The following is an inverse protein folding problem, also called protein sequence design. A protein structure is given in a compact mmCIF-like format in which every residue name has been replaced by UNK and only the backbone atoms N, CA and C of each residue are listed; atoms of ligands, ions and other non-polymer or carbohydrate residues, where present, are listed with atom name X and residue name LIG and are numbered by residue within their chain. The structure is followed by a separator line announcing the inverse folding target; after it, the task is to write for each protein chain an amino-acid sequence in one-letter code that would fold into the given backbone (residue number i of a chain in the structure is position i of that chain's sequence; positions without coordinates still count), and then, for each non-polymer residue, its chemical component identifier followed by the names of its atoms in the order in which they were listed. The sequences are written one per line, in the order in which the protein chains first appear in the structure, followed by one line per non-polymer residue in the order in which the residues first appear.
data_IF_908611275761
#
_entry.id   IF_908611275761
#
_cell.length_a   1.000
_cell.length_b   1.000
_cell.length_c   1.000
_cell.angle_alpha   90.00
_cell.angle_beta   90.00
_cell.angle_gamma   90.00
#
_symmetry.space_group_name_H-M   'P 1'
#
loop_
_entity.id
_entity.type
_entity.pdbx_description
1 polymer ?
#
# COMPACT_ATOMS: atom_id res chain seq x y z
N UNK A 1 -18.37 20.71 -9.03
CA UNK A 1 -17.55 19.45 -8.41
C UNK A 1 -15.68 19.61 -8.07
N UNK A 2 -15.26 18.85 -7.31
CA UNK A 2 -14.02 19.26 -7.04
C UNK A 2 -13.08 18.17 -8.10
N UNK A 3 -12.35 18.45 -8.76
CA UNK A 3 -11.71 17.35 -9.88
C UNK A 3 -10.60 15.91 -8.86
N UNK A 4 -10.55 16.57 -7.66
CA UNK A 4 -9.99 15.94 -6.53
C UNK A 4 -10.47 14.50 -6.34
N UNK A 5 -11.53 14.21 -6.95
CA UNK A 5 -12.71 13.07 -6.07
C UNK A 5 -12.61 12.11 -7.39
N UNK A 6 -12.13 12.30 -9.04
CA UNK A 6 -12.34 11.35 -10.06
C UNK A 6 -10.52 10.62 -9.89
N UNK A 7 -10.75 9.33 -10.04
CA UNK A 7 -9.45 8.03 -10.54
C UNK A 7 -9.65 8.02 -12.53
N UNK A 8 -8.65 8.69 -13.13
CA UNK A 8 -8.34 8.63 -13.77
C UNK A 8 -7.89 7.21 -14.69
N UNK A 9 -8.68 6.83 -15.65
CA UNK A 9 -7.94 5.37 -15.95
C UNK A 9 -7.71 5.89 -17.36
N UNK A 10 -6.71 5.39 -17.52
CA UNK A 10 -5.64 5.29 -18.82
C UNK A 10 -5.92 4.31 -20.24
N UNK A 11 -6.69 4.81 -21.10
CA UNK A 11 -6.81 3.88 -21.82
C UNK A 11 -6.09 3.88 -22.80
N UNK A 12 -4.72 3.35 -23.23
CA UNK A 12 -3.73 2.58 -24.15
C UNK A 12 -4.83 1.66 -25.10
N UNK A 13 -3.83 1.55 -26.50
CA UNK A 13 -4.14 0.79 -27.39
C UNK A 13 -4.52 -0.50 -27.18
N UNK A 14 -5.13 -1.36 -27.90
CA UNK A 14 -5.33 -2.86 -27.43
C UNK A 14 -4.00 -3.61 -27.61
N UNK A 15 -3.08 -2.97 -28.63
CA UNK A 15 -2.24 -4.06 -29.16
C UNK A 15 -1.21 -3.52 -28.05
N UNK A 16 -0.69 -2.33 -27.63
CA UNK A 16 0.36 -2.02 -26.09
C UNK A 16 -0.24 -2.75 -25.40
N UNK A 17 -1.70 -2.81 -24.39
CA UNK A 17 -2.30 -3.26 -23.56
C UNK A 17 -1.41 -4.90 -23.15
N UNK A 18 -2.23 -5.37 -24.57
CA UNK A 18 -1.27 -6.97 -24.90
C UNK A 18 -0.38 -7.32 -24.79
N UNK A 19 1.02 -6.22 -25.09
CA UNK A 19 2.10 -6.27 -25.21
C UNK A 19 2.53 -6.27 -23.53
N UNK A 20 2.09 -5.39 -22.90
CA UNK A 20 2.53 -5.15 -21.74
C UNK A 20 1.96 -5.84 -20.45
N UNK A 21 0.52 -6.95 -20.86
CA UNK A 21 0.06 -7.84 -20.58
C UNK A 21 0.82 -8.84 -20.25
N UNK A 22 1.88 -9.16 -21.34
CA UNK A 22 2.83 -10.31 -21.64
C UNK A 22 4.25 -9.89 -20.76
N UNK A 23 4.16 -8.55 -20.49
CA UNK A 23 5.63 -8.06 -20.12
C UNK A 23 5.20 -8.14 -18.57
N UNK A 24 4.00 -7.58 -18.06
CA UNK A 24 3.70 -7.86 -16.36
C UNK A 24 3.87 -9.44 -16.48
N UNK A 25 3.27 -10.33 -16.80
CA UNK A 25 3.10 -11.71 -16.64
C UNK A 25 4.71 -12.45 -16.67
N UNK A 26 5.63 -12.40 -17.19
CA UNK A 26 6.99 -12.26 -17.30
C UNK A 26 7.94 -11.72 -15.93
N UNK A 27 7.84 -10.25 -15.43
CA UNK A 27 7.86 -9.63 -14.68
C UNK A 27 7.35 -10.75 -13.16
N UNK A 28 6.06 -10.85 -13.23
CA UNK A 28 5.39 -11.12 -12.22
C UNK A 28 6.11 -12.74 -11.83
N UNK A 29 6.29 -13.82 -13.11
CA UNK A 29 6.97 -14.81 -12.91
C UNK A 29 8.84 -14.54 -11.78
N UNK A 30 9.26 -13.83 -11.70
CA UNK A 30 10.83 -13.40 -11.31
C UNK A 30 9.99 -12.91 -9.51
N UNK A 31 10.78 -12.95 -8.86
CA UNK A 31 10.76 -12.70 -7.41
C UNK A 31 11.48 -11.29 -6.89
N UNK A 32 10.44 -10.41 -7.63
CA UNK A 32 10.47 -8.91 -7.65
C UNK A 32 9.48 -8.28 -6.93
N UNK A 33 8.82 -8.84 -6.13
CA UNK A 33 7.53 -7.93 -5.68
C UNK A 33 8.11 -8.80 -4.36
N UNK A 34 7.34 -7.61 -3.22
CA UNK A 34 7.43 -8.44 -1.79
C UNK A 34 6.38 -8.89 -1.40
N UNK A 35 6.68 -10.39 -0.36
CA UNK A 35 5.35 -11.31 -0.66
C UNK A 35 4.40 -10.75 0.48
N UNK A 36 4.71 -9.47 0.45
CA UNK A 36 3.41 -8.92 1.69
C UNK A 36 2.24 -7.92 1.14
N UNK A 37 2.90 -7.90 -0.39
CA UNK A 37 2.10 -7.27 -1.11
C UNK A 37 1.52 -8.36 -1.99
N UNK A 38 -0.39 -8.16 -1.50
CA UNK A 38 -1.04 -9.50 -2.35
C UNK A 38 -2.31 -8.69 -3.00
N UNK A 39 -2.20 -7.20 -3.69
CA UNK A 39 -2.68 -7.01 -5.11
C UNK A 39 -2.13 -7.23 -5.91
N UNK A 40 -3.14 -7.58 -7.08
CA UNK A 40 -2.75 -8.19 -8.27
C UNK A 40 -1.37 -9.32 -8.64
N UNK A 41 -1.61 -9.93 -7.88
CA UNK A 41 -0.69 -11.00 -7.77
C UNK A 41 -1.30 -12.31 -8.24
N UNK A 42 -0.96 -13.71 -8.46
CA UNK A 42 -1.61 -14.43 -9.13
C UNK A 42 -2.28 -15.42 -7.88
N UNK A 43 -3.18 -14.63 -7.00
CA UNK A 43 -3.52 -15.19 -5.83
C UNK A 43 -5.19 -14.66 -4.97
N UNK A 44 -5.68 -15.16 -4.72
CA UNK A 44 -7.51 -14.34 -3.84
C UNK A 44 -6.13 -14.00 -2.73
N UNK A 45 -5.56 -12.80 -3.12
CA UNK A 45 -5.55 -12.05 -2.10
C UNK A 45 -6.60 -11.32 -1.14
N UNK A 46 -7.46 -11.01 -1.13
CA UNK A 46 -8.16 -10.73 -0.17
C UNK A 46 -8.58 -11.83 0.74
N UNK A 47 -9.07 -12.87 0.26
CA UNK A 47 -9.43 -14.12 1.45
C UNK A 47 -7.90 -14.58 2.41
N UNK A 48 -6.82 -14.40 1.27
CA UNK A 48 -5.56 -14.51 2.36
C UNK A 48 -5.27 -13.21 3.12
N UNK A 49 -6.11 -12.05 3.34
CA UNK A 49 -5.53 -11.39 4.13
C UNK A 49 -6.75 -11.49 5.21
N UNK A 50 -7.90 -11.77 5.18
CA UNK A 50 -8.52 -11.98 5.89
C UNK A 50 -8.45 -13.25 7.40
N UNK A 51 -8.04 -14.25 6.43
CA UNK A 51 -7.55 -15.29 6.99
C UNK A 51 -6.41 -14.76 7.89
N UNK A 52 -5.00 -14.38 7.27
CA UNK A 52 -4.35 -13.74 8.27
C UNK A 52 -4.67 -13.07 9.42
N UNK A 53 -5.44 -11.79 9.19
CA UNK A 53 -5.91 -10.89 10.21
C UNK A 53 -6.82 -11.50 11.08
N UNK A 54 -7.61 -12.58 11.00
CA UNK A 54 -8.63 -13.69 11.87
C UNK A 54 -7.49 -14.14 12.62
N UNK A 55 -6.33 -14.86 12.04
CA UNK A 55 -5.16 -15.20 12.69
C UNK A 55 -4.71 -14.63 13.54
N UNK A 56 -4.03 -13.21 13.46
CA UNK A 56 -3.59 -12.59 14.17
C UNK A 56 -4.60 -11.85 15.83
N UNK A 57 -5.86 -11.81 15.46
CA UNK A 57 -6.67 -11.43 16.27
C UNK A 57 -7.02 -12.86 17.10
N UNK A 58 -6.97 -13.75 16.56
CA UNK A 58 -7.41 -14.88 17.49
C UNK A 58 -6.21 -15.39 18.05
N UNK A 59 -4.85 -15.38 18.12
CA UNK A 59 -3.29 -15.63 18.56
C UNK A 59 -3.14 -14.26 19.85
N UNK A 60 -4.10 -13.37 19.74
CA UNK A 60 -3.94 -12.03 20.73
C UNK A 60 -4.75 -12.58 21.77
N UNK A 61 -5.95 -13.29 21.55
CA UNK A 61 -6.99 -13.85 22.56
C UNK A 61 -6.50 -15.04 23.29
N UNK A 62 -6.22 -15.73 23.08
CA UNK A 62 -5.70 -17.16 22.90
C UNK A 62 -4.62 -16.94 23.64
N UNK A 63 -3.48 -16.75 23.46
CA UNK A 63 -2.37 -15.76 24.41
C UNK A 63 -2.06 -14.50 25.20
N UNK A 64 -3.53 -13.54 25.46
CA UNK A 64 -4.00 -12.56 25.77
C UNK A 64 -2.56 -11.50 25.93
N UNK A 65 -2.29 -11.35 24.29
CA UNK A 65 -0.92 -10.37 24.11
C UNK A 65 -1.59 -9.32 23.89
N UNK A 66 -0.64 -7.99 23.96
CA UNK A 66 -1.20 -7.04 23.07
C UNK A 66 -1.18 -6.98 21.40
N UNK A 67 -1.60 -6.59 20.72
CA UNK A 67 -2.10 -6.44 19.58
C UNK A 67 -2.00 -4.81 19.22
N UNK A 68 -1.91 -4.35 18.04
CA UNK A 68 -2.29 -2.86 17.99
C UNK A 68 -1.70 -2.98 16.53
N UNK A 69 -2.83 -2.37 15.41
CA UNK A 69 -2.96 -2.44 14.13
C UNK A 69 -3.24 -0.95 13.54
N UNK A 70 -3.16 -0.32 12.29
CA UNK A 70 -3.44 0.43 11.71
C UNK A 70 -3.10 0.51 10.15
N UNK A 71 -4.52 1.01 9.89
CA UNK A 71 -4.63 0.86 8.26
C UNK A 71 -4.69 2.13 8.24
N UNK A 72 -4.06 2.24 6.80
CA UNK A 72 -3.60 3.41 5.87
C UNK A 72 -3.72 3.13 4.68
N UNK A 73 -4.40 4.33 4.06
CA UNK A 73 -4.85 4.35 2.60
C UNK A 73 -3.77 5.36 2.05
N UNK A 74 -3.25 4.54 0.59
CA UNK A 74 -2.28 5.21 0.04
C UNK A 74 -3.08 6.52 -0.88
N UNK A 75 -3.00 8.08 -0.61
CA UNK A 75 -3.87 8.92 -1.21
C UNK A 75 -3.03 8.83 -2.94
N UNK A 76 -4.25 8.01 -3.98
CA UNK A 76 -3.93 8.67 -4.79
C UNK A 76 -2.72 8.13 -5.38
N UNK A 77 -2.39 6.72 -5.08
CA UNK A 77 -0.91 6.35 -5.30
C UNK A 77 -0.45 6.18 -6.38
N UNK A 78 -1.47 5.48 -7.18
CA UNK A 78 -1.14 5.65 -9.12
C UNK A 78 -0.59 7.07 -9.62
N UNK A 79 -1.57 7.89 -9.25
CA UNK A 79 -1.16 9.49 -9.58
C UNK A 79 0.01 10.30 -9.30
N UNK A 80 0.54 9.88 -8.16
CA UNK A 80 1.27 10.52 -7.00
C UNK A 80 2.70 9.99 -7.10
N UNK A 81 3.08 8.95 -7.46
CA UNK A 81 4.35 7.99 -7.27
C UNK A 81 5.54 9.03 -8.22
N UNK A 82 6.54 9.27 -7.30
CA UNK A 82 7.50 9.98 -7.86
C UNK A 82 8.09 9.19 -9.62
N UNK A 83 8.22 9.46 -10.20
CA UNK A 83 9.19 8.91 -12.00
C UNK A 83 10.70 8.00 -11.17
N UNK A 84 11.46 9.34 -10.40
CA UNK A 84 12.60 8.70 -9.97
C UNK A 84 12.60 7.51 -8.70
N UNK A 85 11.33 7.22 -8.09
CA UNK A 85 11.34 6.75 -7.23
C UNK A 85 11.41 5.25 -7.84
N UNK A 86 10.31 4.85 -9.09
CA UNK A 86 10.39 4.05 -10.12
C UNK A 86 11.92 3.41 -10.50
N UNK A 87 12.30 5.16 -10.83
CA UNK A 87 13.39 4.37 -11.79
C UNK A 87 14.14 3.46 -10.76
N UNK A 88 14.73 4.28 -9.45
CA UNK A 88 15.65 3.73 -8.65
C UNK A 88 15.00 2.27 -8.29
N UNK A 89 14.23 2.33 -8.15
CA UNK A 89 13.66 0.36 -7.51
C UNK A 89 13.92 -0.50 -8.75
N UNK A 90 13.56 -0.04 -10.08
CA UNK A 90 13.77 -1.20 -11.02
C UNK A 90 15.55 -1.20 -10.80
N UNK A 91 16.44 -0.58 -11.14
CA UNK A 91 17.10 -0.59 -10.85
C UNK A 91 18.08 -1.47 -9.77
N UNK A 92 17.71 -1.01 -8.52
CA UNK A 92 17.56 -1.76 -7.18
C UNK A 92 17.46 -3.25 -7.33
N UNK A 93 16.42 -3.38 -8.11
CA UNK A 93 15.85 -5.29 -8.53
C UNK A 93 16.62 -5.44 -9.78
N UNK A 94 17.65 -4.75 -9.81
CA UNK A 94 18.69 -5.54 -11.13
C UNK A 94 17.59 -5.64 -12.87
N UNK A 95 16.74 -4.64 -12.74
CA UNK A 95 16.04 -4.67 -13.64
C UNK A 95 16.87 -4.37 -15.13
N UNK A 96 16.41 -4.76 -16.22
CA UNK A 96 17.64 -4.70 -17.37
C UNK A 96 17.49 -3.47 -17.77
N UNK A 97 18.73 -2.39 -18.07
CA UNK A 97 18.36 -0.73 -18.80
C UNK A 97 17.50 -0.86 -19.90
N UNK A 98 17.14 -1.74 -20.81
CA UNK A 98 16.76 -1.23 -21.90
C UNK A 98 14.73 -1.02 -21.12
N UNK A 99 14.27 -2.13 -20.54
CA UNK A 99 12.85 -2.25 -19.94
C UNK A 99 12.92 -1.22 -19.06
N UNK A 100 14.00 -0.34 -18.25
CA UNK A 100 13.91 0.31 -17.20
C UNK A 100 13.64 1.69 -17.75
N UNK A 101 14.55 2.32 -19.41
CA UNK A 101 13.96 3.30 -20.22
C UNK A 101 12.82 3.20 -20.89
N UNK A 102 12.22 1.54 -21.08
CA UNK A 102 11.17 1.82 -21.72
C UNK A 102 9.86 2.11 -20.74
N UNK A 103 9.90 1.91 -19.54
CA UNK A 103 8.85 1.94 -18.35
C UNK A 103 9.04 3.64 -18.43
N UNK A 104 10.20 4.03 -17.98
CA UNK A 104 10.68 5.87 -17.96
C UNK A 104 9.84 6.34 -18.78
N UNK A 105 10.20 6.63 -20.33
CA UNK A 105 9.61 6.75 -21.33
C UNK A 105 8.22 6.65 -21.45
N UNK A 106 7.23 5.43 -21.42
CA UNK A 106 6.24 5.37 -21.14
C UNK A 106 5.27 6.49 -19.78
N UNK A 107 6.07 6.44 -18.44
CA UNK A 107 5.78 7.38 -17.30
C UNK A 107 6.11 8.92 -17.94
N UNK A 108 6.82 8.96 -18.79
CA UNK A 108 7.38 10.56 -18.90
C UNK A 108 6.99 11.42 -20.32
N UNK A 109 6.63 10.45 -21.05
CA UNK A 109 6.53 11.37 -22.03
C UNK A 109 4.60 10.78 -22.37
N UNK A 110 4.11 10.49 -21.45
CA UNK A 110 2.77 10.06 -21.65
C UNK A 110 2.14 11.51 -21.51
N UNK A 111 0.66 11.55 -22.50
CA UNK A 111 0.12 12.45 -22.60
C UNK A 111 -1.37 12.20 -22.28
N UNK A 112 -2.17 12.52 -21.26
CA UNK A 112 -3.54 12.53 -20.80
C UNK A 112 -4.35 13.55 -21.62
N UNK A 113 -5.91 12.99 -21.99
CA UNK A 113 -6.54 14.40 -22.29
C UNK A 113 -7.91 13.63 -21.47
N UNK A 114 -8.62 14.61 -20.47
CA UNK A 114 -9.78 14.45 -20.46
C UNK A 114 -10.65 14.45 -20.93
N UNK A 115 -11.46 13.88 -21.50
CA UNK A 115 -13.06 13.65 -22.25
C UNK A 115 -14.11 14.10 -21.12
N UNK A 116 -15.01 15.28 -21.26
CA UNK A 116 -16.30 14.99 -20.71
C UNK A 116 -16.87 16.10 -22.04
N UNK A 117 -18.27 15.28 -21.86
CA UNK A 117 -19.71 15.13 -22.92
C UNK A 117 -19.06 15.73 -24.23
N UNK A 118 -18.08 14.44 -25.21
CA UNK A 118 -17.20 14.41 -26.25
C UNK A 118 -16.04 15.06 -26.60
N UNK A 119 -16.00 16.11 -25.32
CA UNK A 119 -15.02 17.17 -25.63
C UNK A 119 -13.90 16.60 -24.83
N UNK A 120 -12.95 17.29 -25.42
CA UNK A 120 -11.38 16.98 -25.33
C UNK A 120 -10.85 17.98 -24.39
N UNK A 121 -10.26 17.67 -23.75
CA UNK A 121 -9.30 18.58 -22.87
C UNK A 121 -8.25 19.11 -23.64
N UNK A 122 -6.94 20.48 -23.80
CA UNK A 122 -6.04 20.57 -23.34
C UNK A 122 -5.09 19.51 -22.99
N UNK A 123 -3.91 19.00 -24.18
CA UNK A 123 -2.87 18.18 -23.60
C UNK A 123 -2.71 18.10 -22.25
N UNK A 124 -2.39 17.01 -20.98
CA UNK A 124 -1.91 17.13 -19.74
C UNK A 124 -0.82 16.03 -20.12
N UNK A 125 0.48 16.65 -19.20
CA UNK A 125 1.22 15.95 -19.53
C UNK A 125 1.64 15.37 -17.68
N UNK A 126 1.79 14.29 -17.66
CA UNK A 126 1.90 14.24 -16.43
C UNK A 126 3.20 13.76 -15.56
N UNK A 127 3.86 14.83 -14.64
CA UNK A 127 5.00 14.86 -14.12
C UNK A 127 5.31 13.76 -13.07
N UNK A 128 4.31 12.60 -12.57
CA UNK A 128 4.18 11.67 -11.38
C UNK A 128 3.41 10.81 -11.73
N UNK A 129 3.16 9.84 -11.33
CA UNK A 129 2.09 8.86 -11.31
C UNK A 129 2.49 7.64 -12.40
N UNK A 130 1.81 6.91 -12.26
CA UNK A 130 1.73 5.55 -13.58
C UNK A 130 0.05 5.35 -14.07
N UNK A 131 0.03 5.15 -15.14
CA UNK A 131 -1.42 5.32 -15.77
C UNK A 131 -2.26 3.83 -15.53
N UNK A 132 -3.17 4.46 -14.69
CA UNK A 132 -3.93 3.36 -13.87
C UNK A 132 -4.87 2.45 -15.59
N UNK A 133 -5.33 1.06 -15.13
CA UNK A 133 -5.93 0.48 -15.90
C UNK A 133 -5.23 -0.20 -16.85
N UNK A 134 -3.64 -0.48 -16.82
CA UNK A 134 -2.83 -1.36 -17.55
C UNK A 134 -1.92 -2.18 -16.43
N UNK A 135 -1.88 -3.64 -17.22
CA UNK A 135 -1.17 -4.35 -16.41
C UNK A 135 -0.01 -4.54 -15.71
N UNK A 136 1.22 -3.65 -16.87
CA UNK A 136 2.53 -3.22 -16.46
C UNK A 136 2.75 -2.23 -15.65
N UNK A 137 1.52 -1.10 -15.68
CA UNK A 137 1.33 -0.17 -14.37
C UNK A 137 1.11 -0.72 -12.81
N UNK A 138 0.02 -1.48 -12.98
CA UNK A 138 0.19 -2.32 -11.78
C UNK A 138 1.15 -2.78 -11.21
N UNK A 139 1.99 -3.52 -12.12
CA UNK A 139 3.01 -4.01 -11.26
C UNK A 139 3.73 -3.29 -11.01
N UNK A 140 4.46 -2.32 -11.75
CA UNK A 140 5.34 -0.98 -11.72
C UNK A 140 4.91 -0.51 -10.30
N UNK A 141 3.56 -0.27 -9.90
CA UNK A 141 2.87 0.28 -9.10
C UNK A 141 3.05 -0.24 -7.27
N UNK A 142 3.01 -1.64 -7.64
CA UNK A 142 3.10 -3.07 -6.26
C UNK A 142 5.03 -2.78 -6.27
N UNK A 143 5.52 -2.35 -7.36
CA UNK A 143 6.89 -2.51 -7.13
C UNK A 143 7.70 -1.08 -6.44
N UNK A 144 6.95 0.47 -7.03
CA UNK A 144 6.81 1.40 -6.34
C UNK A 144 6.65 1.19 -4.58
N UNK A 145 5.90 0.36 -4.24
CA UNK A 145 4.85 0.20 -2.92
C UNK A 145 6.20 -0.84 -2.05
N UNK A 146 6.83 -1.76 -2.72
CA UNK A 146 7.86 -2.35 -1.99
C UNK A 146 8.67 -1.66 -1.52
N UNK A 147 9.07 -0.35 -1.58
CA UNK A 147 9.83 0.37 -1.12
C UNK A 147 9.54 0.91 0.38
N UNK A 148 8.15 1.37 0.40
CA UNK A 148 7.57 1.60 1.69
C UNK A 148 7.49 0.56 2.50
N UNK A 149 7.17 -0.94 2.21
CA UNK A 149 6.61 -1.96 3.25
C UNK A 149 8.52 -2.28 3.18
N UNK A 150 9.66 -2.06 2.49
CA UNK A 150 10.80 -2.78 2.83
C UNK A 150 11.27 -1.69 4.13
N UNK A 151 10.81 -0.76 4.13
CA UNK A 151 10.79 0.51 5.01
C UNK A 151 10.42 0.08 6.70
N UNK A 152 9.47 -0.87 6.83
CA UNK A 152 9.19 -1.56 7.80
C UNK A 152 10.26 -2.07 8.26
N UNK A 153 10.36 -2.12 9.84
CA UNK A 153 11.43 -2.91 10.85
C UNK A 153 11.30 -4.21 10.95
N UNK A 154 12.26 -4.87 10.67
CA UNK A 154 11.90 -6.66 10.38
C UNK A 154 12.09 -7.32 12.01
N UNK A 155 11.72 -6.43 12.73
CA UNK A 155 12.03 -6.44 14.42
C UNK A 155 10.54 -6.47 14.79
N UNK A 156 10.21 -5.36 14.35
CA UNK A 156 8.52 -5.14 15.30
C UNK A 156 7.43 -5.72 14.46
N UNK A 157 6.37 -6.13 15.29
CA UNK A 157 5.55 -6.88 14.58
C UNK A 157 4.68 -7.74 15.06
N UNK A 158 3.46 -8.59 15.26
CA UNK A 158 3.21 -9.68 15.49
C UNK A 158 3.68 -11.13 15.22
N UNK A 159 4.06 -11.86 16.54
CA UNK A 159 4.67 -12.80 16.36
C UNK A 159 3.71 -14.36 16.30
N UNK A 160 3.69 -14.58 15.66
CA UNK A 160 2.42 -15.94 15.17
C UNK A 160 3.65 -16.97 15.01
N UNK A 161 3.66 -18.28 15.53
CA UNK A 161 4.70 -19.55 15.63
C UNK A 161 6.08 -18.90 15.54
N UNK A 162 6.64 -19.16 14.37
CA UNK A 162 7.63 -18.74 14.15
C UNK A 162 7.97 -17.68 12.98
N UNK A 163 6.80 -17.11 12.60
CA UNK A 163 6.59 -15.89 11.78
C UNK A 163 6.08 -14.55 11.90
N UNK A 164 6.94 -13.30 11.90
CA UNK A 164 6.70 -11.86 12.59
C UNK A 164 5.55 -11.99 11.23
N UNK A 165 4.77 -11.38 11.79
CA UNK A 165 3.47 -10.50 10.89
C UNK A 165 3.83 -8.46 10.88
N UNK A 166 3.89 -8.25 10.06
CA UNK A 166 4.40 -6.46 10.64
C UNK A 166 3.61 -5.67 9.46
N UNK A 167 2.99 -6.54 8.32
CA UNK A 167 2.61 -5.92 7.22
C UNK A 167 1.57 -6.60 6.56
N UNK A 168 0.12 -6.29 5.59
CA UNK A 168 -0.40 -7.12 4.93
C UNK A 168 -0.53 -5.77 4.34
N UNK A 169 -0.39 -6.02 2.57
CA UNK A 169 -0.35 -5.00 1.42
C UNK A 169 -1.32 -5.05 1.04
N UNK A 170 -2.31 -4.19 0.33
CA UNK A 170 -3.37 -4.89 -0.65
C UNK A 170 -3.35 -3.28 -1.24
N UNK A 171 -2.61 -3.12 -2.33
CA UNK A 171 -2.96 -2.45 -3.83
C UNK A 171 -2.19 -1.21 -2.92
N UNK A 172 -3.93 -0.26 -2.69
CA UNK A 172 -3.31 1.60 -2.20
C UNK A 172 -3.56 0.97 -0.40
N UNK A 173 -4.26 -0.07 -0.05
CA UNK A 173 -4.44 0.11 1.43
C UNK A 173 -3.25 -0.80 2.24
N UNK A 174 -2.79 -0.51 3.47
CA UNK A 174 -1.73 -1.19 4.03
C UNK A 174 -2.58 -1.51 5.98
N UNK A 175 -2.08 -2.15 6.24
CA UNK A 175 -2.54 -2.94 7.44
C UNK A 175 -0.93 -3.09 7.87
N UNK A 176 -0.49 -2.27 8.91
CA UNK A 176 0.34 -2.27 9.77
C UNK A 176 -0.32 -2.89 11.44
N UNK A 177 1.25 -3.63 11.61
CA UNK A 177 1.03 -4.61 12.59
C UNK A 177 1.90 -4.23 13.40
N UNK A 178 2.29 -4.53 14.82
CA UNK A 178 2.75 -4.53 16.11
C UNK A 178 1.81 -5.06 17.64
N UNK A 179 2.86 -5.75 18.23
CA UNK A 179 2.76 -6.27 19.34
C UNK A 179 2.57 -5.26 20.70
N UNK A 180 3.22 -4.38 20.46
CA UNK A 180 3.36 -2.83 21.35
C UNK A 180 2.84 -1.56 20.91
N UNK A 181 2.12 -0.77 21.50
CA UNK A 181 2.03 0.41 20.93
C UNK A 181 3.26 1.00 20.52
N UNK A 182 4.25 1.79 20.87
CA UNK A 182 5.03 2.26 20.67
C UNK A 182 6.15 1.58 18.88
N UNK A 183 5.70 0.45 19.13
CA UNK A 183 6.38 -0.25 17.78
C UNK A 183 5.53 -0.12 16.80
N UNK A 184 3.95 0.01 16.91
CA UNK A 184 3.27 0.94 15.86
C UNK A 184 3.37 1.56 15.19
N UNK A 185 3.41 2.72 16.35
CA UNK A 185 3.84 3.79 16.01
C UNK A 185 5.22 4.18 15.53
N UNK A 186 6.52 3.48 15.61
CA UNK A 186 7.87 3.38 14.90
C UNK A 186 7.18 2.95 13.43
N UNK A 187 6.91 2.40 13.58
CA UNK A 187 6.64 1.59 12.00
C UNK A 187 5.79 2.27 11.14
N UNK A 188 4.71 2.79 11.21
CA UNK A 188 3.82 4.03 10.82
C UNK A 188 4.76 5.29 10.56
N UNK A 189 5.60 5.69 11.77
CA UNK A 189 6.49 6.91 11.42
C UNK A 189 7.75 6.33 10.13
N UNK A 190 8.61 5.09 10.35
CA UNK A 190 9.07 4.94 9.14
C UNK A 190 8.15 4.28 7.57
N UNK A 191 6.84 3.98 7.49
CA UNK A 191 6.27 3.68 6.32
C UNK A 191 5.90 5.66 5.87
N UNK A 192 5.09 6.30 6.24
CA UNK A 192 4.92 7.70 6.26
C UNK A 192 6.23 8.47 5.95
N UNK A 193 7.47 8.41 6.42
CA UNK A 193 8.78 9.10 6.06
C UNK A 193 8.73 8.04 4.84
N UNK A 194 8.96 6.72 4.24
CA UNK A 194 9.31 6.33 2.58
C UNK A 194 7.95 6.75 2.10
N UNK A 195 7.24 6.71 2.72
CA UNK A 195 5.93 7.19 1.22
C UNK A 195 6.51 8.62 0.96
N UNK A 196 6.87 9.53 1.73
CA UNK A 196 7.30 11.30 1.43
C UNK A 196 8.13 10.91 0.44
N UNK A 197 9.00 10.21 0.28
CA UNK A 197 10.33 10.37 -0.12
C UNK A 197 9.97 9.68 -1.60
N UNK A 198 8.91 8.51 -1.59
CA UNK A 198 8.32 7.95 -2.95
C UNK A 198 7.22 9.04 -3.72
N UNK A 199 7.12 9.92 -3.46
CA UNK A 199 5.84 11.00 -3.36
C UNK A 199 4.62 10.57 -3.15
N UNK A 200 4.37 9.73 -2.09
CA UNK A 200 2.74 9.11 -1.83
C UNK A 200 2.46 9.59 -0.12
N UNK A 201 1.85 9.54 -0.14
CA UNK A 201 0.86 10.34 0.88
C UNK A 201 -0.47 9.65 1.22
N UNK A 202 -0.57 9.78 2.39
CA UNK A 202 -1.78 8.88 3.17
C UNK A 202 -3.04 9.97 3.36
N UNK A 203 -4.30 9.12 3.10
CA UNK A 203 -5.30 9.59 3.30
C UNK A 203 -6.06 10.17 4.47
N UNK A 204 -6.07 11.49 5.84
CA UNK A 204 -5.86 11.56 6.68
C UNK A 204 -7.69 10.75 7.26
N UNK A 205 -8.34 10.97 6.38
CA UNK A 205 -9.87 10.54 6.64
C UNK A 205 -10.27 9.23 6.74
N UNK A 206 -9.02 8.19 6.08
CA UNK A 206 -9.30 6.80 5.92
C UNK A 206 -8.08 6.68 6.83
N UNK A 207 -7.41 6.88 7.58
CA UNK A 207 -6.22 6.30 8.61
C UNK A 207 -7.41 5.78 9.90
N UNK A 208 -7.31 4.24 10.28
CA UNK A 208 -7.89 4.09 11.15
C UNK A 208 -7.27 2.98 11.59
N UNK A 209 -7.23 2.74 13.92
CA UNK A 209 -6.29 2.17 14.36
C UNK A 209 -7.46 1.04 15.34
N UNK A 210 -6.77 0.40 15.51
CA UNK A 210 -7.20 -1.03 16.47
C UNK A 210 -6.20 -1.29 17.68
N UNK A 211 -6.55 -1.37 18.90
CA UNK A 211 -5.73 -2.03 20.40
C UNK A 211 -6.71 -2.92 20.53
N UNK A 212 -5.95 -4.24 20.58
CA UNK A 212 -6.95 -4.89 21.64
C UNK A 212 -5.44 -5.19 22.65
N UNK A 213 -5.86 -5.32 23.43
CA UNK A 213 -4.91 -5.33 25.09
C UNK A 213 -5.55 -6.01 26.61
N UNK A 214 -4.85 -7.09 26.90
CA UNK A 214 -5.20 -7.45 27.75
C UNK A 214 -5.46 -6.62 29.16
N UNK A 215 -7.12 -7.23 29.67
CA UNK A 215 -7.88 -7.34 30.75
C UNK A 215 -6.90 -7.67 32.23
N UNK A 216 -5.89 -7.73 32.83
CA UNK A 216 -5.15 -8.36 33.93
C UNK A 216 -6.16 -8.60 35.07
N UNK A 217 -7.25 -8.13 35.38
CA UNK A 217 -8.24 -8.07 36.16
C UNK A 217 -9.36 -9.31 35.67
N UNK A 218 -9.98 -9.62 33.94
CA UNK A 218 -10.88 -10.54 33.79
C UNK A 218 -10.66 -11.46 32.91
N UNK A 219 -8.97 -11.60 32.67
CA UNK A 219 -8.85 -12.71 31.70
C UNK A 219 -9.27 -12.37 30.16
N UNK A 220 -9.87 -11.29 30.00
CA UNK A 220 -10.24 -10.89 28.15
C UNK A 220 -9.43 -9.93 27.80
N UNK A 221 -9.48 -9.57 25.97
CA UNK A 221 -8.82 -8.83 25.94
C UNK A 221 -9.97 -7.52 25.48
N UNK A 222 -9.60 -6.50 25.44
CA UNK A 222 -10.53 -4.91 25.57
C UNK A 222 -9.52 -4.14 24.58
N UNK A 223 -10.84 -3.58 23.70
CA UNK A 223 -10.77 -2.74 22.74
C UNK A 223 -10.35 -1.10 23.41
N UNK A 224 -9.34 -0.84 23.43
CA UNK A 224 -8.84 0.88 23.34
C UNK A 224 -9.29 1.82 22.29
N UNK A 225 -10.66 2.53 22.83
CA UNK A 225 -11.90 3.31 21.98
C UNK A 225 -10.82 4.94 21.81
N UNK A 226 -9.57 5.43 22.91
CA UNK A 226 -9.21 6.40 22.97
C UNK A 226 -7.68 6.34 21.79
N UNK A 227 -7.75 7.61 21.30
CA UNK A 227 -7.02 7.81 20.05
C UNK A 227 -5.73 7.54 20.98
N UNK A 228 -4.79 6.87 20.41
CA UNK A 228 -3.51 6.36 21.10
C UNK A 228 -2.46 6.62 19.98
N UNK A 229 -2.42 6.57 18.87
CA UNK A 229 -1.15 7.06 17.62
C UNK A 229 -1.89 8.38 16.78
N UNK A 230 -0.52 8.91 16.49
CA UNK A 230 -0.51 9.93 16.02
C UNK A 230 0.34 9.82 14.55
N UNK A 231 -0.15 10.61 13.59
CA UNK A 231 0.38 10.87 12.14
C UNK A 231 0.30 12.15 11.44
N UNK A 232 1.79 11.95 11.21
CA UNK A 232 1.40 13.77 11.34
C UNK A 232 1.13 14.57 11.54
N UNK A 233 1.22 14.64 12.87
CA UNK A 233 1.00 15.57 13.78
C UNK A 233 -0.64 15.73 14.24
N UNK A 234 -1.38 14.62 13.62
CA UNK A 234 -2.69 14.52 13.51
C UNK A 234 -3.45 12.78 14.03
N UNK A 235 -4.12 12.73 15.03
CA UNK A 235 -4.21 11.86 16.31
C UNK A 235 -5.30 11.27 15.15
N UNK A 236 -4.72 9.84 15.48
CA UNK A 236 -5.68 8.69 14.75
C UNK A 236 -7.10 8.46 15.40
N UNK A 237 -7.93 8.23 14.41
CA UNK A 237 -9.28 7.63 15.20
C UNK A 237 -9.13 6.19 14.95
N UNK A 238 -9.52 5.88 16.82
CA UNK A 238 -9.58 4.63 17.00
C UNK A 238 -10.67 3.93 16.86
N UNK A 239 -10.80 2.73 16.39
CA UNK A 239 -12.12 1.64 16.35
C UNK A 239 -12.51 1.29 17.60
N UNK A 240 -13.84 1.25 17.53
CA UNK A 240 -14.21 1.26 18.79
C UNK A 240 -15.26 0.24 18.81
N UNK A 241 -15.63 -0.75 20.09
CA UNK A 241 -16.77 -1.43 19.94
C UNK A 241 -17.84 -1.03 19.35
N UNK A 242 -18.25 0.35 19.33
CA UNK A 242 -19.46 1.35 18.89
C UNK A 242 -19.43 1.00 17.22
N UNK A 243 -18.23 0.59 16.55
CA UNK A 243 -17.59 1.12 15.14
C UNK A 243 -18.88 -0.11 14.75
N UNK A 244 -18.95 -1.61 15.15
CA UNK A 244 -18.86 -2.86 14.96
C UNK A 244 -20.26 -3.23 14.54
#
# INVERSE_FOLDING_TARGET
MEPAQFCTISISSVILRHFHRVLASRLMALPLLNEKQWAFINADGIAESDFVMAMMINEANEKLRQLHMSMIDVKKAFDTVYHNSIRATMMSRGLPNPLTEYVMNMCTHSVARLEVDGQLSAPIHPRRGVGQGDSLSSFIFNLGMDNVINAIPSEVGLSIGSTRVNCLAFANDLVLVAEIKQGLQLVMDCVVNQMRKCGLSSLPTKRQALSLVPSGREKEMKVISEPTFVIEGQQMKQIGIEDS
#
